data_IF_740507698028
#
_entry.id   IF_740507698028
#
_cell.length_a   1.000
_cell.length_b   1.000
_cell.length_c   1.000
_cell.angle_alpha   90.00
_cell.angle_beta   90.00
_cell.angle_gamma   90.00
#
_symmetry.space_group_name_H-M   'P 1'
#
loop_
_entity.id
_entity.type
_entity.pdbx_description
1 polymer ?
#
# COMPACT_ATOMS: atom_id res chain seq x y z
N UNK A 1 19.60 10.65 14.46
CA UNK A 1 18.88 12.05 15.38
C UNK A 1 17.73 11.64 16.47
N UNK A 2 17.63 10.41 17.00
CA UNK A 2 16.24 9.98 18.15
C UNK A 2 17.47 10.69 19.46
N UNK A 3 18.46 10.37 19.36
CA UNK A 3 19.58 10.30 20.78
C UNK A 3 19.72 11.48 21.37
N UNK A 4 19.28 12.59 20.84
CA UNK A 4 19.42 14.11 21.24
C UNK A 4 18.34 14.62 21.78
N UNK A 5 17.00 13.76 21.55
CA UNK A 5 15.70 14.62 22.23
C UNK A 5 15.56 13.71 23.86
N UNK A 6 15.83 12.64 23.69
CA UNK A 6 16.20 12.07 24.94
C UNK A 6 16.55 12.45 26.20
N UNK A 7 17.42 13.31 26.17
CA UNK A 7 18.28 13.93 27.00
C UNK A 7 17.43 15.41 27.38
N UNK A 8 16.66 16.22 26.82
CA UNK A 8 16.07 17.28 27.14
C UNK A 8 14.90 16.93 28.20
N UNK A 9 14.19 15.81 28.24
CA UNK A 9 13.18 15.39 29.70
C UNK A 9 14.20 15.62 30.56
N UNK A 10 15.27 14.15 30.61
CA UNK A 10 16.03 13.56 31.50
C UNK A 10 17.16 15.17 31.79
N UNK A 11 17.40 15.66 31.19
CA UNK A 11 18.07 17.07 31.73
C UNK A 11 16.70 18.06 32.59
N UNK A 12 15.79 18.15 31.58
CA UNK A 12 14.63 19.04 32.61
C UNK A 12 14.74 18.78 33.70
N UNK A 13 14.34 17.90 34.09
CA UNK A 13 13.69 17.24 35.39
C UNK A 13 15.16 16.94 36.24
N UNK A 14 15.92 17.07 35.96
CA UNK A 14 17.30 16.87 36.63
C UNK A 14 17.73 18.23 37.26
N UNK A 15 17.66 18.77 36.18
CA UNK A 15 17.78 20.58 36.38
C UNK A 15 17.28 21.09 37.21
N UNK A 16 15.76 21.24 37.30
CA UNK A 16 15.05 21.62 38.31
C UNK A 16 14.99 20.69 39.74
N UNK A 17 15.36 19.28 39.93
CA UNK A 17 15.53 18.90 41.01
C UNK A 17 17.13 19.66 41.33
N UNK A 18 18.11 19.91 41.13
CA UNK A 18 19.18 20.09 41.40
C UNK A 18 19.13 21.53 41.68
N UNK A 19 18.43 22.46 41.13
CA UNK A 19 18.14 24.09 41.66
C UNK A 19 17.23 23.71 42.97
N UNK A 20 16.11 22.67 43.17
CA UNK A 20 15.73 22.71 44.43
C UNK A 20 17.05 22.59 45.39
N UNK A 21 17.31 20.99 44.73
CA UNK A 21 18.72 21.03 46.02
C UNK A 21 19.54 21.96 46.35
N UNK A 22 20.09 22.80 45.36
CA UNK A 22 20.64 23.76 45.54
C UNK A 22 20.10 25.46 46.65
N UNK A 23 19.17 25.80 46.00
CA UNK A 23 17.88 26.15 46.78
C UNK A 23 17.99 26.08 48.45
N UNK A 24 17.26 24.81 48.74
CA UNK A 24 17.61 23.95 50.24
C UNK A 24 19.05 23.91 50.76
N UNK A 25 20.31 23.90 50.22
CA UNK A 25 21.29 24.16 50.44
C UNK A 25 21.64 25.20 51.29
N UNK A 26 21.58 26.45 50.26
CA UNK A 26 21.71 27.59 50.74
C UNK A 26 21.00 28.29 51.70
N UNK A 27 19.79 28.00 51.67
CA UNK A 27 18.85 28.10 53.04
C UNK A 27 19.02 27.45 54.18
N UNK A 28 19.83 26.12 54.17
CA UNK A 28 19.73 25.95 55.47
C UNK A 28 21.29 26.41 56.01
N UNK A 29 22.50 26.45 54.93
CA UNK A 29 23.40 27.39 54.88
C UNK A 29 23.00 29.18 55.65
N UNK A 30 22.43 29.44 55.05
CA UNK A 30 21.81 30.87 55.43
C UNK A 30 21.65 31.32 56.78
N UNK A 31 20.61 29.81 57.47
CA UNK A 31 20.32 29.53 58.24
C UNK A 31 20.63 29.44 59.17
N UNK A 32 21.72 28.05 59.24
CA UNK A 32 23.46 28.11 60.28
C UNK A 32 24.00 29.21 60.80
N UNK A 33 24.36 30.05 59.41
CA UNK A 33 25.22 31.20 59.55
C UNK A 33 24.20 32.47 60.43
N UNK A 34 23.10 32.49 60.63
CA UNK A 34 22.18 33.35 61.31
C UNK A 34 22.06 32.69 62.66
N UNK A 35 21.54 31.37 63.06
CA UNK A 35 21.27 30.91 64.41
C UNK A 35 22.51 30.78 65.19
N UNK A 36 23.25 30.03 64.02
CA UNK A 36 24.32 29.54 65.33
C UNK A 36 25.60 30.80 66.26
N UNK A 37 25.39 32.11 65.06
CA UNK A 37 26.18 33.23 66.57
C UNK A 37 24.97 33.76 67.15
N UNK A 38 23.48 33.53 66.99
CA UNK A 38 22.44 34.04 67.94
C UNK A 38 22.60 33.19 69.16
N UNK A 39 22.75 31.68 68.97
CA UNK A 39 22.75 30.76 70.26
C UNK A 39 24.11 31.05 70.70
N UNK A 40 25.39 30.95 70.16
CA UNK A 40 26.50 31.48 70.69
C UNK A 40 26.66 32.21 71.35
N UNK A 41 26.33 33.45 71.08
CA UNK A 41 26.37 35.03 71.76
C UNK A 41 25.28 34.81 72.89
N UNK A 42 23.53 34.19 72.91
CA UNK A 42 22.98 33.74 74.34
C UNK A 42 23.81 32.87 75.05
N UNK A 43 24.08 32.21 74.66
CA UNK A 43 25.17 31.23 75.54
C UNK A 43 26.39 31.80 76.28
N UNK A 44 27.26 32.84 75.46
CA UNK A 44 28.13 33.52 75.78
C UNK A 44 27.94 34.23 77.01
N UNK A 45 27.11 35.00 76.79
CA UNK A 45 26.54 35.91 78.06
C UNK A 45 25.89 34.73 79.27
N UNK A 46 25.71 34.13 79.62
CA UNK A 46 25.37 33.42 80.24
C UNK A 46 25.86 32.16 81.20
N UNK A 47 27.22 31.99 80.51
CA UNK A 47 28.41 30.96 80.91
C UNK A 47 29.75 30.77 80.05
N UNK A 48 30.58 30.34 81.07
CA UNK A 48 32.45 31.02 81.01
C UNK A 48 32.76 29.83 79.98
N UNK A 49 34.06 30.56 79.56
CA UNK A 49 34.75 30.76 77.95
C UNK A 49 35.32 29.60 77.51
N UNK A 50 35.84 28.60 77.93
CA UNK A 50 36.09 27.61 77.44
C UNK A 50 35.76 25.77 76.68
N UNK A 51 34.35 25.66 77.21
CA UNK A 51 33.62 24.77 76.77
C UNK A 51 33.07 24.99 75.76
N UNK A 52 32.63 26.30 75.12
CA UNK A 52 32.39 26.78 73.73
C UNK A 52 32.16 26.97 72.29
N UNK A 53 33.87 26.43 72.30
CA UNK A 53 34.20 26.30 71.30
C UNK A 53 33.84 24.82 70.87
N UNK A 54 34.41 23.54 71.45
CA UNK A 54 33.32 21.95 70.70
C UNK A 54 32.21 22.60 71.00
N UNK A 55 31.67 22.90 72.00
CA UNK A 55 30.04 23.17 71.63
C UNK A 55 29.53 23.37 70.19
N UNK A 56 30.30 24.50 69.60
CA UNK A 56 29.76 24.72 68.34
C UNK A 56 29.51 23.92 67.11
N UNK A 57 31.03 23.05 67.25
CA UNK A 57 30.40 21.83 66.40
C UNK A 57 29.62 20.71 66.04
N UNK A 58 28.81 20.97 67.95
CA UNK A 58 27.90 20.03 68.29
C UNK A 58 26.59 20.55 67.59
N UNK A 59 26.53 21.66 67.51
CA UNK A 59 24.88 22.42 67.04
C UNK A 59 25.54 22.51 65.26
N UNK A 60 26.94 21.83 64.69
CA UNK A 60 26.23 21.44 63.19
C UNK A 60 26.15 20.37 62.60
N UNK A 61 26.06 19.06 63.55
CA UNK A 61 25.82 17.98 63.39
C UNK A 61 23.81 18.19 63.09
N UNK A 62 23.37 18.86 63.50
CA UNK A 62 21.96 18.71 63.61
C UNK A 62 21.53 19.46 62.40
N UNK A 63 22.05 20.43 61.61
CA UNK A 63 21.89 21.41 60.68
C UNK A 63 22.46 20.38 59.21
N UNK A 64 23.36 19.48 59.43
CA UNK A 64 23.71 18.58 58.34
C UNK A 64 22.77 17.87 58.12
N UNK A 65 22.18 16.74 59.51
CA UNK A 65 21.51 16.10 59.30
C UNK A 65 20.15 16.88 58.83
N UNK A 66 19.26 17.70 59.21
CA UNK A 66 18.47 18.11 58.65
C UNK A 66 18.50 18.58 56.84
N UNK A 67 19.68 19.11 56.92
CA UNK A 67 20.33 19.06 55.76
C UNK A 67 19.96 18.02 54.33
N UNK A 68 20.58 16.56 54.93
CA UNK A 68 20.59 15.70 54.67
C UNK A 68 19.38 14.93 54.36
N UNK A 69 18.44 14.71 55.33
CA UNK A 69 16.93 15.05 55.15
C UNK A 69 15.98 15.67 54.53
N UNK A 70 16.08 16.67 53.85
CA UNK A 70 15.41 17.19 53.21
C UNK A 70 15.86 16.79 51.54
N UNK A 71 16.98 16.93 51.22
CA UNK A 71 17.60 16.14 50.42
C UNK A 71 17.18 14.85 49.67
N UNK A 72 17.26 14.14 50.85
CA UNK A 72 16.52 12.46 51.26
C UNK A 72 15.08 12.76 51.03
N UNK A 73 14.07 13.86 51.43
CA UNK A 73 12.62 13.61 50.62
C UNK A 73 12.75 14.13 48.82
N UNK A 74 13.51 15.54 48.56
CA UNK A 74 13.80 15.80 47.49
C UNK A 74 13.82 14.26 46.52
N UNK A 75 14.77 13.88 46.94
CA UNK A 75 15.94 12.74 46.03
C UNK A 75 14.46 11.72 45.44
N UNK A 76 13.68 11.48 46.83
CA UNK A 76 12.40 10.32 47.12
C UNK A 76 11.11 10.85 45.91
N UNK A 77 10.93 12.28 46.28
CA UNK A 77 9.62 12.66 44.83
C UNK A 77 10.78 12.53 43.43
N UNK A 78 11.61 12.81 43.24
CA UNK A 78 12.37 12.80 41.91
C UNK A 78 12.48 11.20 41.65
N UNK A 79 12.60 10.43 41.99
CA UNK A 79 12.33 8.60 41.74
C UNK A 79 10.70 8.38 41.44
N UNK A 80 10.07 8.64 42.90
CA UNK A 80 8.33 8.34 42.67
C UNK A 80 8.13 9.01 41.10
N UNK A 81 8.35 10.30 40.48
CA UNK A 81 8.08 10.46 39.58
C UNK A 81 8.60 10.15 38.37
N UNK A 82 9.68 9.55 38.46
CA UNK A 82 10.04 8.95 37.35
C UNK A 82 9.33 7.38 37.12
N UNK A 83 9.25 6.64 38.18
CA UNK A 83 8.74 5.28 38.30
C UNK A 83 7.21 5.34 37.92
N UNK A 84 6.12 6.88 37.96
CA UNK A 84 5.30 7.03 37.51
C UNK A 84 4.91 7.44 36.02
N UNK A 85 5.80 7.60 35.36
CA UNK A 85 6.68 7.96 33.65
C UNK A 85 6.50 6.44 33.16
N UNK A 86 7.28 5.23 33.95
CA UNK A 86 7.30 4.37 33.47
C UNK A 86 5.87 3.37 33.34
N UNK A 87 4.79 3.84 34.20
CA UNK A 87 3.78 2.93 34.56
C UNK A 87 2.99 3.84 33.55
N UNK A 88 2.87 5.02 33.34
CA UNK A 88 2.36 5.86 31.86
C UNK A 88 2.85 5.04 30.86
N UNK A 89 3.84 4.80 30.54
CA UNK A 89 4.22 4.49 29.41
C UNK A 89 3.67 2.83 29.20
N UNK A 90 3.76 2.04 30.39
CA UNK A 90 3.28 0.70 30.38
C UNK A 90 1.36 0.75 30.12
N UNK A 91 1.03 1.22 30.34
CA UNK A 91 -0.55 1.42 30.47
C UNK A 91 -0.68 2.27 28.82
N UNK A 92 0.49 2.94 28.06
CA UNK A 92 0.16 3.53 26.79
C UNK A 92 0.12 2.65 25.41
N UNK A 93 1.44 1.66 26.35
CA UNK A 93 1.95 0.54 25.49
C UNK A 93 0.85 -1.02 25.33
N UNK A 94 0.16 -1.08 26.38
CA UNK A 94 -1.14 -1.71 26.19
C UNK A 94 -2.51 -1.38 25.84
N UNK A 95 -2.36 0.14 25.68
CA UNK A 95 -3.45 0.69 25.14
C UNK A 95 -3.12 0.49 22.95
N UNK A 96 -2.00 0.49 22.77
CA UNK A 96 -1.46 0.39 21.62
C UNK A 96 -2.42 -0.68 20.72
N UNK A 97 -2.00 -1.44 21.09
CA UNK A 97 -2.90 -3.02 20.45
C UNK A 97 -4.48 -2.90 20.60
N UNK A 98 -5.07 -1.83 21.27
CA UNK A 98 -6.44 -1.58 21.78
C UNK A 98 -7.19 -1.18 20.13
N UNK A 99 -8.11 -1.53 19.60
CA UNK A 99 -8.97 -1.14 18.75
C UNK A 99 -9.47 -0.27 18.11
N UNK A 100 -9.54 1.26 19.57
CA UNK A 100 -9.81 1.97 19.90
C UNK A 100 -9.50 3.21 19.13
N UNK A 101 -9.77 3.86 18.65
CA UNK A 101 -9.12 5.41 17.86
C UNK A 101 -8.82 6.33 18.71
N UNK A 102 -8.62 5.59 20.12
CA UNK A 102 -8.56 7.07 21.66
C UNK A 102 -7.37 7.23 21.13
N UNK A 103 -6.78 8.57 21.26
CA UNK A 103 -5.57 9.26 21.70
C UNK A 103 -5.17 8.85 22.67
N UNK A 104 -3.71 8.27 22.61
CA UNK A 104 -3.01 8.04 23.99
C UNK A 104 -1.98 9.49 24.49
N UNK A 105 -2.77 9.96 25.43
CA UNK A 105 -2.32 11.39 26.28
C UNK A 105 -0.83 10.65 27.62
N UNK A 106 0.05 11.16 27.42
CA UNK A 106 0.85 11.28 28.10
C UNK A 106 1.16 12.27 29.21
N UNK A 107 2.09 12.38 30.48
CA UNK A 107 2.28 13.47 30.71
C UNK A 107 2.84 14.95 30.03
N UNK A 108 2.98 15.83 30.17
CA UNK A 108 3.85 16.89 29.39
C UNK A 108 4.81 16.63 29.15
N UNK A 109 5.46 16.15 30.49
CA UNK A 109 6.81 16.28 30.07
C UNK A 109 7.38 14.42 28.76
N UNK A 110 6.16 14.01 28.68
CA UNK A 110 6.22 12.77 27.76
C UNK A 110 5.56 13.35 26.57
N UNK A 111 5.24 14.28 25.91
CA UNK A 111 4.29 15.08 25.26
C UNK A 111 5.06 14.48 23.90
N UNK A 112 6.14 14.56 23.65
CA UNK A 112 6.82 13.79 22.14
C UNK A 112 6.96 12.78 21.82
N UNK A 113 6.92 11.89 23.45
CA UNK A 113 6.94 10.15 23.42
C UNK A 113 5.00 9.90 22.89
N UNK A 114 4.35 11.15 23.67
CA UNK A 114 2.66 10.70 23.09
C UNK A 114 2.64 10.52 21.86
N UNK A 115 2.92 11.76 21.08
CA UNK A 115 3.37 11.86 19.63
C UNK A 115 3.78 10.84 18.81
N UNK A 116 4.58 10.51 19.27
CA UNK A 116 5.49 9.11 18.69
C UNK A 116 4.33 7.81 18.63
N UNK A 117 3.95 7.23 19.87
CA UNK A 117 3.27 6.54 20.01
C UNK A 117 1.86 6.53 19.44
N UNK A 118 1.25 7.92 19.28
CA UNK A 118 -0.37 7.51 18.88
C UNK A 118 0.54 7.24 17.09
N UNK A 119 1.60 8.29 16.19
CA UNK A 119 1.57 8.05 14.98
C UNK A 119 2.17 6.47 14.88
N UNK A 120 2.94 5.72 15.66
CA UNK A 120 2.51 4.26 15.39
C UNK A 120 1.47 3.28 15.48
N UNK A 121 0.43 3.70 16.36
CA UNK A 121 -0.84 3.70 16.39
C UNK A 121 -1.58 4.06 15.03
N UNK A 122 -1.39 4.76 14.93
CA UNK A 122 -2.18 4.85 13.41
C UNK A 122 -1.51 4.27 12.51
N UNK A 123 0.01 3.78 12.27
CA UNK A 123 0.40 3.23 11.14
C UNK A 123 0.08 2.03 11.23
N UNK A 124 -0.14 1.31 12.84
CA UNK A 124 -0.83 -0.15 12.75
C UNK A 124 -1.86 -0.58 12.55
N UNK A 125 -2.72 0.69 12.26
CA UNK A 125 -4.17 0.45 12.28
C UNK A 125 -4.42 0.62 10.59
N UNK A 126 -3.36 1.44 9.61
CA UNK A 126 -3.59 1.84 8.42
C UNK A 126 -2.72 0.36 7.97
N UNK A 127 -1.77 -0.20 8.50
CA UNK A 127 -1.15 -1.24 8.10
C UNK A 127 -2.50 -2.94 7.90
N UNK A 128 -2.68 -2.72 9.39
CA UNK A 128 -4.11 -3.86 9.63
C UNK A 128 -4.85 -3.53 8.55
N UNK A 129 -5.12 -3.11 8.07
CA UNK A 129 -6.72 -2.35 7.57
C UNK A 129 -6.23 -2.45 6.31
N UNK A 130 -5.38 -2.09 5.43
CA UNK A 130 -4.52 -2.51 4.21
C UNK A 130 -4.33 -4.11 3.95
N UNK A 131 -3.86 -4.73 5.21
CA UNK A 131 -3.82 -6.17 4.94
C UNK A 131 -4.93 -7.31 5.30
N UNK A 132 -5.82 -6.93 5.66
CA UNK A 132 -7.36 -7.16 5.54
C UNK A 132 -8.28 -6.59 4.40
N UNK A 133 -7.79 -5.55 3.54
CA UNK A 133 -8.74 -5.36 2.01
C UNK A 133 -7.46 -6.25 1.57
N UNK A 134 -6.14 -6.60 1.43
CA UNK A 134 -5.53 -7.29 0.84
C UNK A 134 -5.90 -8.70 0.82
N UNK A 135 -6.52 -9.35 2.05
CA UNK A 135 -6.62 -10.16 1.90
C UNK A 135 -8.43 -10.68 1.55
N UNK A 136 -8.99 -10.19 1.55
CA UNK A 136 -10.22 -10.06 1.42
C UNK A 136 -10.36 -9.71 -0.25
N UNK A 137 -9.47 -9.17 -0.62
CA UNK A 137 -8.99 -9.08 -1.93
C UNK A 137 -9.09 -10.42 -2.61
N UNK A 138 -7.83 -11.20 -2.17
CA UNK A 138 -7.43 -12.27 -2.37
C UNK A 138 -8.56 -13.38 -2.39
N UNK A 139 -9.31 -13.68 -1.16
CA UNK A 139 -9.94 -14.08 -1.26
C UNK A 139 -11.17 -14.10 -1.83
N UNK A 140 -11.81 -13.13 -2.76
CA UNK A 140 -12.66 -13.00 -3.23
C UNK A 140 -12.27 -13.28 -4.84
N UNK A 141 -10.93 -13.01 -5.29
CA UNK A 141 -9.98 -13.62 -6.66
C UNK A 141 -10.32 -15.07 -6.27
N UNK A 142 -10.07 -16.19 -5.31
CA UNK A 142 -10.37 -17.13 -5.05
C UNK A 142 -11.90 -17.28 -5.69
N UNK A 143 -12.58 -17.13 -4.82
CA UNK A 143 -14.04 -17.46 -5.02
C UNK A 143 -14.63 -17.02 -6.45
N UNK A 144 -14.55 -15.88 -7.00
CA UNK A 144 -14.94 -15.57 -8.52
C UNK A 144 -13.99 -16.76 -9.49
N UNK A 145 -12.64 -16.59 -9.26
CA UNK A 145 -12.04 -18.10 -10.46
C UNK A 145 -12.48 -19.56 -10.03
N UNK A 146 -13.00 -19.69 -9.10
CA UNK A 146 -13.44 -21.15 -8.60
C UNK A 146 -15.07 -21.10 -9.42
N UNK A 147 -15.86 -19.96 -9.42
CA UNK A 147 -17.25 -19.97 -10.04
C UNK A 147 -16.94 -19.98 -11.86
N UNK A 148 -16.00 -19.28 -11.95
CA UNK A 148 -15.77 -19.37 -13.71
C UNK A 148 -14.86 -20.32 -14.37
N UNK A 149 -14.22 -21.28 -13.38
CA UNK A 149 -13.68 -22.58 -13.82
C UNK A 149 -14.64 -23.59 -13.83
N UNK A 150 -15.64 -23.40 -12.72
CA UNK A 150 -16.86 -24.68 -12.42
C UNK A 150 -17.76 -24.62 -13.68
N UNK A 151 -17.97 -23.60 -14.49
CA UNK A 151 -19.30 -22.82 -15.61
C UNK A 151 -18.84 -23.83 -16.56
N UNK A 152 -17.61 -23.86 -17.20
CA UNK A 152 -17.05 -24.32 -18.59
C UNK A 152 -16.74 -25.77 -18.20
N UNK A 153 -16.59 -26.02 -16.99
CA UNK A 153 -16.24 -27.53 -16.64
C UNK A 153 -17.44 -27.99 -16.74
N UNK A 154 -18.76 -27.93 -15.77
CA UNK A 154 -19.98 -28.57 -15.61
C UNK A 154 -20.58 -28.93 -16.90
N UNK A 155 -20.20 -27.37 -17.82
CA UNK A 155 -20.62 -27.28 -19.49
C UNK A 155 -20.22 -28.56 -20.26
N UNK A 156 -18.83 -29.18 -20.15
CA UNK A 156 -17.89 -29.73 -20.88
C UNK A 156 -18.36 -31.06 -20.15
N UNK A 157 -18.66 -31.60 -19.36
CA UNK A 157 -19.15 -32.51 -18.55
C UNK A 157 -20.58 -33.09 -18.53
N UNK A 158 -21.41 -31.90 -19.27
CA UNK A 158 -22.49 -32.43 -19.21
C UNK A 158 -22.96 -32.80 -20.82
N UNK A 159 -21.91 -32.26 -21.89
CA UNK A 159 -21.76 -32.17 -23.21
C UNK A 159 -21.23 -33.78 -24.00
N UNK A 160 -20.07 -34.36 -22.81
CA UNK A 160 -19.76 -35.36 -23.01
C UNK A 160 -20.29 -36.61 -22.22
N UNK A 161 -21.06 -36.31 -20.76
CA UNK A 161 -22.22 -37.47 -20.59
C UNK A 161 -23.47 -37.51 -21.68
N UNK A 162 -23.66 -36.44 -22.46
CA UNK A 162 -24.31 -36.73 -23.64
C UNK A 162 -24.45 -37.31 -24.40
N UNK A 163 -22.64 -37.33 -25.08
CA UNK A 163 -22.45 -37.99 -25.55
C UNK A 163 -21.86 -39.49 -25.45
N UNK A 164 -21.97 -39.59 -24.09
CA UNK A 164 -21.55 -41.04 -23.82
C UNK A 164 -22.88 -41.75 -22.88
N UNK A 165 -23.95 -41.01 -22.97
CA UNK A 165 -25.10 -41.74 -22.64
C UNK A 165 -25.81 -42.80 -23.89
N UNK A 166 -27.12 -43.63 -23.35
CA UNK A 166 -27.56 -44.13 -24.25
C UNK A 166 -28.75 -43.53 -25.53
N UNK A 167 -28.42 -41.68 -25.95
CA UNK A 167 -29.04 -41.41 -26.00
C UNK A 167 -28.66 -41.22 -27.71
N UNK A 168 -29.99 -41.54 -28.60
CA UNK A 168 -29.35 -42.07 -29.72
C UNK A 168 -29.53 -40.71 -30.50
N UNK A 169 -27.80 -40.17 -30.71
CA UNK A 169 -27.29 -38.59 -31.52
C UNK A 169 -27.25 -38.80 -32.69
N UNK A 170 -27.66 -38.47 -33.67
CA UNK A 170 -27.09 -38.18 -35.65
C UNK A 170 -25.87 -37.94 -35.38
N UNK A 171 -25.19 -37.80 -36.54
CA UNK A 171 -23.75 -37.50 -36.94
C UNK A 171 -23.61 -36.39 -36.61
N UNK A 172 -24.67 -34.96 -37.07
CA UNK A 172 -24.35 -33.46 -36.85
C UNK A 172 -24.89 -32.93 -34.95
N UNK A 173 -25.38 -33.59 -34.28
CA UNK A 173 -25.38 -33.58 -32.81
C UNK A 173 -24.27 -33.94 -32.55
N UNK A 174 -23.69 -35.08 -32.58
CA UNK A 174 -22.84 -35.78 -32.02
C UNK A 174 -21.40 -34.44 -32.44
N UNK A 175 -21.48 -33.97 -33.69
CA UNK A 175 -20.06 -32.89 -34.31
C UNK A 175 -20.25 -31.78 -33.49
N UNK A 176 -21.92 -31.47 -33.27
CA UNK A 176 -21.77 -30.50 -32.49
C UNK A 176 -21.71 -30.33 -31.21
N UNK A 177 -22.20 -31.04 -30.48
CA UNK A 177 -21.83 -31.41 -28.59
C UNK A 177 -20.49 -31.69 -29.02
N UNK A 178 -19.34 -32.23 -29.88
CA UNK A 178 -18.37 -32.37 -29.60
C UNK A 178 -17.44 -30.89 -29.62
N UNK A 179 -17.89 -30.19 -30.89
CA UNK A 179 -17.26 -29.23 -31.37
C UNK A 179 -17.41 -28.10 -29.85
N UNK A 180 -18.61 -28.17 -29.12
CA UNK A 180 -19.45 -27.56 -28.03
C UNK A 180 -18.15 -27.63 -26.68
N UNK A 181 -17.95 -28.81 -26.51
CA UNK A 181 -17.42 -29.59 -25.59
C UNK A 181 -15.82 -28.86 -25.14
N UNK A 182 -15.20 -28.89 -27.07
CA UNK A 182 -13.81 -28.76 -27.50
C UNK A 182 -13.80 -26.92 -27.34
N UNK A 183 -14.58 -26.12 -27.74
CA UNK A 183 -14.42 -24.64 -27.59
C UNK A 183 -14.90 -24.62 -26.01
N UNK A 184 -15.64 -25.07 -25.03
CA UNK A 184 -15.67 -24.83 -24.04
C UNK A 184 -14.20 -25.44 -22.82
N UNK A 185 -13.53 -26.75 -23.51
CA UNK A 185 -12.12 -27.05 -22.70
C UNK A 185 -11.27 -25.85 -23.12
N UNK A 186 -10.53 -25.51 -24.15
CA UNK A 186 -10.24 -24.54 -24.65
C UNK A 186 -10.37 -23.24 -23.78
N UNK A 187 -11.54 -22.41 -23.75
CA UNK A 187 -11.36 -21.49 -22.75
C UNK A 187 -11.34 -22.23 -21.68
N UNK A 188 -11.98 -23.32 -20.88
CA UNK A 188 -11.48 -23.27 -19.42
C UNK A 188 -9.57 -23.07 -19.67
N UNK A 189 -9.11 -23.58 -20.65
CA UNK A 189 -7.36 -23.62 -20.69
C UNK A 189 -7.13 -22.32 -20.93
N UNK A 190 -7.38 -21.38 -21.31
CA UNK A 190 -7.04 -20.00 -21.37
C UNK A 190 -7.69 -19.33 -20.23
N UNK A 191 -8.63 -19.53 -19.27
CA UNK A 191 -8.70 -18.55 -18.13
C UNK A 191 -8.24 -19.05 -16.83
N UNK A 192 -7.24 -20.67 -16.86
CA UNK A 192 -6.04 -20.76 -16.17
C UNK A 192 -4.85 -20.42 -16.50
N UNK A 193 -4.66 -20.06 -17.72
CA UNK A 193 -3.26 -19.66 -18.04
C UNK A 193 -3.38 -18.03 -18.07
N UNK A 194 -4.65 -17.82 -17.65
CA UNK A 194 -4.53 -16.20 -17.40
C UNK A 194 -4.28 -15.79 -15.99
N UNK A 195 -5.24 -16.88 -15.31
CA UNK A 195 -5.03 -16.98 -13.93
C UNK A 195 -3.64 -17.33 -13.19
N UNK A 196 -2.68 -18.11 -13.95
CA UNK A 196 -1.05 -17.98 -13.75
C UNK A 196 -0.56 -17.33 -13.97
N UNK A 197 -0.77 -16.24 -15.02
CA UNK A 197 -0.34 -15.10 -15.06
C UNK A 197 -0.37 -14.15 -14.27
N UNK A 198 -1.78 -13.89 -13.76
CA UNK A 198 -1.63 -12.93 -12.82
C UNK A 198 -1.08 -13.45 -11.43
N UNK A 199 -1.13 -14.33 -10.95
CA UNK A 199 -0.32 -14.93 -9.48
C UNK A 199 1.31 -14.34 -9.89
N UNK A 200 2.10 -15.07 -10.99
CA UNK A 200 3.43 -14.48 -11.76
C UNK A 200 3.38 -12.65 -11.27
N UNK A 201 2.41 -12.30 -11.45
CA UNK A 201 2.37 -10.51 -11.66
C UNK A 201 2.20 -10.57 -10.14
N UNK A 202 1.70 -10.98 -9.48
CA UNK A 202 1.29 -10.40 -7.74
C UNK A 202 2.38 -10.55 -6.97
N UNK A 203 3.06 -12.21 -7.27
CA UNK A 203 3.76 -12.70 -6.29
C UNK A 203 5.74 -12.39 -6.46
N UNK A 204 5.92 -12.35 -7.78
CA UNK A 204 7.41 -11.80 -8.02
C UNK A 204 7.77 -10.92 -8.93
N UNK A 205 9.05 -10.85 -8.14
CA UNK A 205 9.59 -9.31 -9.10
C UNK A 205 10.09 -9.32 -10.68
N UNK A 206 9.02 -9.24 -11.44
CA UNK A 206 8.90 -9.66 -12.82
C UNK A 206 9.90 -9.09 -13.44
N UNK A 207 11.22 -9.59 -14.20
CA UNK A 207 11.98 -9.14 -15.01
C UNK A 207 10.91 -8.75 -15.92
N UNK A 208 11.65 -7.35 -16.85
CA UNK A 208 11.92 -6.81 -18.00
C UNK A 208 12.92 -7.60 -18.59
N UNK A 209 12.31 -8.42 -19.62
CA UNK A 209 13.02 -7.93 -20.82
C UNK A 209 13.29 -7.22 -21.96
N UNK A 210 14.22 -6.34 -22.13
CA UNK A 210 13.71 -4.63 -22.76
C UNK A 210 14.65 -5.38 -24.07
N UNK A 211 13.85 -4.92 -24.93
CA UNK A 211 14.89 -5.06 -26.68
C UNK A 211 14.09 -4.00 -27.05
N UNK A 212 15.06 -3.61 -28.47
CA UNK A 212 14.65 -2.64 -29.16
C UNK A 212 13.57 -2.83 -30.49
N UNK A 213 12.13 -2.69 -30.50
CA UNK A 213 11.13 -2.58 -30.77
C UNK A 213 10.41 -1.93 -31.78
N UNK A 214 9.71 -2.41 -32.80
CA UNK A 214 9.35 -1.54 -33.47
C UNK A 214 7.76 -1.65 -33.67
N UNK A 215 7.25 -0.24 -32.84
CA UNK A 215 5.65 -0.15 -32.21
C UNK A 215 4.84 -0.34 -33.45
N UNK A 216 4.91 0.27 -34.51
CA UNK A 216 4.59 0.32 -35.97
C UNK A 216 4.13 -1.07 -36.38
N UNK A 217 5.25 -1.59 -36.82
CA UNK A 217 5.05 -3.13 -37.14
C UNK A 217 4.19 -3.94 -36.35
N UNK A 218 4.61 -3.79 -35.04
CA UNK A 218 3.69 -4.81 -34.11
C UNK A 218 2.48 -4.68 -34.28
N UNK A 219 1.78 -2.90 -34.27
CA UNK A 219 0.70 -2.91 -33.98
C UNK A 219 -0.37 -3.22 -35.69
N UNK A 220 0.84 -3.35 -36.60
CA UNK A 220 -0.16 -3.76 -37.96
C UNK A 220 0.27 -5.39 -37.93
N UNK A 221 1.02 -6.09 -37.15
CA UNK A 221 0.98 -7.28 -37.43
C UNK A 221 0.59 -7.89 -36.16
N UNK A 222 -0.23 -7.11 -35.38
CA UNK A 222 -1.48 -7.70 -34.43
C UNK A 222 -2.82 -7.29 -35.01
N UNK A 223 -2.87 -5.65 -35.93
CA UNK A 223 -4.23 -6.10 -36.67
C UNK A 223 -4.43 -6.40 -37.86
N UNK A 224 -3.12 -7.39 -38.66
CA UNK A 224 -3.73 -8.35 -39.53
C UNK A 224 -4.26 -9.67 -38.99
N UNK A 225 -3.41 -9.89 -37.73
CA UNK A 225 -3.96 -11.28 -37.12
C UNK A 225 -4.89 -11.16 -36.80
N UNK A 226 -5.91 -10.03 -35.99
CA UNK A 226 -7.04 -9.91 -35.56
C UNK A 226 -8.41 -9.79 -37.06
N UNK A 227 -7.93 -10.12 -38.08
CA UNK A 227 -8.80 -9.89 -39.44
C UNK A 227 -10.13 -11.01 -39.10
N UNK A 228 -9.64 -12.14 -38.91
CA UNK A 228 -10.75 -13.31 -39.11
C UNK A 228 -12.14 -12.58 -38.11
N UNK A 229 -11.62 -12.07 -36.82
CA UNK A 229 -12.35 -11.70 -35.65
C UNK A 229 -13.01 -10.30 -35.91
N UNK A 230 -12.56 -9.61 -37.02
CA UNK A 230 -13.45 -8.06 -37.17
C UNK A 230 -14.68 -8.77 -38.14
N UNK A 231 -14.22 -9.87 -39.31
CA UNK A 231 -15.01 -10.41 -39.99
C UNK A 231 -16.46 -11.02 -39.45
N UNK A 232 -15.93 -11.31 -38.57
CA UNK A 232 -17.29 -12.16 -37.40
C UNK A 232 -18.71 -11.04 -37.17
N UNK A 233 -18.00 -9.22 -37.26
CA UNK A 233 -18.97 -8.39 -36.38
C UNK A 233 -18.70 -7.50 -37.82
N UNK A 234 -18.25 -7.73 -38.91
CA UNK A 234 -18.53 -6.75 -40.39
C UNK A 234 -17.16 -5.38 -39.60
N UNK A 235 -16.28 -5.40 -38.75
CA UNK A 235 -15.48 -4.21 -37.94
C UNK A 235 -14.47 -4.00 -39.35
N UNK A 236 -14.12 -2.72 -39.10
CA UNK A 236 -13.18 -1.80 -39.89
C UNK A 236 -11.46 -1.63 -38.41
N UNK A 237 -11.10 -2.08 -39.31
CA UNK A 237 -9.89 -1.19 -38.25
C UNK A 237 -8.63 -0.45 -38.67
N UNK A 238 -8.48 0.93 -38.61
CA UNK A 238 -7.56 1.81 -39.19
C UNK A 238 -6.43 2.28 -37.84
N UNK A 239 -5.51 1.64 -38.60
CA UNK A 239 -3.91 2.51 -37.69
C UNK A 239 -3.61 3.60 -38.31
N UNK A 240 -3.25 4.89 -37.76
CA UNK A 240 -2.72 5.88 -38.05
C UNK A 240 -1.54 6.06 -36.97
N UNK A 241 -0.46 5.52 -37.63
CA UNK A 241 0.97 5.39 -37.26
C UNK A 241 2.31 5.86 -37.66
N UNK A 242 2.84 6.74 -37.00
CA UNK A 242 4.56 7.35 -37.78
C UNK A 242 4.65 6.37 -38.28
N UNK A 243 5.84 6.08 -38.91
CA UNK A 243 6.59 5.01 -39.40
C UNK A 243 7.60 4.53 -38.63
N UNK A 244 8.06 3.75 -38.51
CA UNK A 244 9.31 2.67 -37.53
C UNK A 244 9.12 3.59 -36.37
N UNK A 245 8.10 3.82 -35.41
CA UNK A 245 8.18 3.83 -34.02
C UNK A 245 9.10 3.33 -33.23
N UNK A 246 10.56 3.19 -32.93
CA UNK A 246 10.96 2.52 -31.92
C UNK A 246 11.17 2.81 -30.46
N UNK A 247 10.83 1.90 -29.78
CA UNK A 247 10.71 2.29 -28.38
C UNK A 247 11.55 0.75 -27.65
N UNK A 248 12.35 0.73 -26.27
CA UNK A 248 12.76 -0.14 -25.76
C UNK A 248 12.01 -1.18 -24.44
N UNK A 249 11.07 -1.93 -25.27
CA UNK A 249 10.07 -2.94 -24.35
C UNK A 249 10.44 -4.45 -24.17
N UNK A 250 9.39 -5.03 -23.59
CA UNK A 250 9.47 -6.96 -23.51
C UNK A 250 8.64 -6.70 -24.67
N UNK A 251 9.03 -7.09 -25.74
CA UNK A 251 7.75 -7.37 -26.85
C UNK A 251 6.89 -8.31 -26.58
N UNK A 252 7.21 -9.06 -26.16
CA UNK A 252 6.04 -10.32 -25.68
C UNK A 252 5.21 -9.98 -24.74
N UNK A 253 5.44 -9.26 -23.63
CA UNK A 253 4.77 -8.65 -22.81
C UNK A 253 4.20 -7.41 -23.46
N UNK A 254 4.10 -6.60 -24.08
CA UNK A 254 3.48 -5.22 -24.90
C UNK A 254 2.52 -5.42 -25.98
N UNK A 255 3.23 -6.58 -26.29
CA UNK A 255 2.36 -8.15 -27.30
C UNK A 255 1.01 -8.01 -26.67
N UNK A 256 0.75 -8.74 -25.43
CA UNK A 256 -0.34 -9.10 -24.83
C UNK A 256 -0.74 -7.96 -24.15
N UNK A 257 -0.36 -6.39 -23.86
CA UNK A 257 -1.05 -5.92 -23.81
C UNK A 257 -2.01 -5.25 -25.02
N UNK A 258 -1.71 -5.41 -26.41
CA UNK A 258 -2.40 -4.48 -26.92
C UNK A 258 -3.09 -5.60 -27.83
N UNK A 259 -3.25 -6.92 -27.57
CA UNK A 259 -4.20 -8.78 -27.97
C UNK A 259 -4.96 -8.19 -26.71
N UNK A 260 -5.10 -7.87 -25.81
CA UNK A 260 -6.21 -7.45 -24.78
C UNK A 260 -6.64 -6.04 -25.44
N UNK A 261 -6.18 -5.24 -25.64
CA UNK A 261 -6.78 -4.32 -25.57
C UNK A 261 -7.50 -4.36 -26.86
N UNK A 262 -7.36 -4.80 -28.12
CA UNK A 262 -8.07 -5.27 -29.33
C UNK A 262 -9.32 -5.99 -29.16
N UNK A 263 -8.61 -7.51 -28.65
CA UNK A 263 -9.78 -8.38 -28.00
C UNK A 263 -10.68 -8.00 -27.60
N UNK A 264 -10.75 -6.61 -26.52
CA UNK A 264 -11.84 -5.92 -25.83
C UNK A 264 -12.80 -5.27 -27.21
N UNK A 265 -11.90 -4.55 -27.87
CA UNK A 265 -12.99 -3.74 -28.86
C UNK A 265 -13.41 -4.75 -29.64
N UNK A 266 -12.45 -5.63 -30.16
CA UNK A 266 -13.73 -6.49 -30.88
C UNK A 266 -14.63 -7.35 -30.46
N UNK A 267 -14.79 -7.55 -29.09
CA UNK A 267 -15.58 -7.94 -28.23
C UNK A 267 -16.75 -7.23 -27.86
N UNK A 268 -16.78 -5.53 -27.41
CA UNK A 268 -17.85 -4.53 -27.03
C UNK A 268 -18.27 -3.93 -28.30
N UNK A 269 -17.00 -3.86 -29.25
CA UNK A 269 -17.63 -3.15 -30.64
C UNK A 269 -19.22 -3.08 -30.97
N UNK A 270 -20.27 -2.26 -31.57
CA UNK A 270 -21.18 -2.41 -32.29
C UNK A 270 -20.59 -3.28 -33.45
N UNK A 271 -21.58 -3.82 -33.66
CA UNK A 271 -21.76 -4.17 -35.31
C UNK A 271 -21.49 -3.47 -36.39
N UNK A 272 -20.81 -3.95 -37.86
CA UNK A 272 -20.60 -2.61 -38.58
C UNK A 272 -19.86 -1.31 -38.31
N UNK A 273 -19.16 -1.53 -37.45
CA UNK A 273 -18.83 -0.03 -36.67
C UNK A 273 -17.32 0.14 -36.96
N UNK A 274 -16.09 1.06 -36.38
CA UNK A 274 -14.87 1.07 -36.74
C UNK A 274 -14.16 1.25 -35.41
N UNK A 275 -12.75 0.55 -35.36
CA UNK A 275 -11.98 0.57 -34.48
C UNK A 275 -11.08 1.33 -34.67
N UNK A 276 -10.17 2.48 -34.14
CA UNK A 276 -9.42 3.31 -33.89
C UNK A 276 -8.04 3.00 -33.49
N UNK A 277 -6.93 2.81 -34.12
CA UNK A 277 -6.10 3.31 -33.00
C UNK A 277 -4.62 3.93 -33.84
N UNK A 278 -4.47 4.49 -33.07
CA UNK A 278 -3.82 6.11 -33.34
C UNK A 278 -1.96 5.74 -32.10
N UNK A 279 -0.99 6.20 -33.38
CA UNK A 279 -0.08 5.76 -32.49
C UNK A 279 1.19 7.21 -32.94
N UNK A 280 1.25 8.38 -31.67
CA UNK A 280 1.93 9.09 -31.73
C UNK A 280 2.83 9.32 -30.62
N UNK A 281 4.04 9.65 -30.99
CA UNK A 281 5.51 10.22 -30.41
C UNK A 281 5.42 11.38 -29.98
N UNK A 282 5.32 11.70 -28.47
CA UNK A 282 5.72 12.49 -27.48
C UNK A 282 7.36 12.78 -27.58
N UNK A 283 7.53 13.57 -27.22
CA UNK A 283 9.04 13.86 -27.15
C UNK A 283 9.89 12.78 -26.58
N UNK A 284 9.45 12.41 -24.87
CA UNK A 284 9.99 11.72 -24.18
C UNK A 284 8.75 10.09 -23.78
N UNK A 285 8.08 10.46 -24.59
CA UNK A 285 6.78 8.95 -24.48
C UNK A 285 6.40 8.55 -25.60
N UNK A 286 5.88 7.82 -25.95
CA UNK A 286 4.93 7.20 -26.85
C UNK A 286 3.36 6.68 -26.47
N UNK A 287 2.97 7.26 -27.05
CA UNK A 287 1.27 7.29 -26.54
C UNK A 287 0.58 6.31 -27.92
N UNK A 288 -0.59 5.65 -27.25
CA UNK A 288 -1.03 4.38 -27.98
C UNK A 288 -2.42 4.46 -27.79
N UNK A 289 -3.23 5.09 -29.04
CA UNK A 289 -5.13 4.87 -28.28
C UNK A 289 -5.82 3.93 -28.98
N UNK A 290 -6.36 3.26 -28.44
CA UNK A 290 -7.46 2.18 -28.97
C UNK A 290 -8.84 2.76 -28.23
N UNK A 291 -9.44 2.96 -30.10
CA UNK A 291 -10.72 3.56 -29.95
C UNK A 291 -11.48 3.03 -30.56
N UNK A 292 -12.80 2.70 -29.89
CA UNK A 292 -13.72 1.96 -30.75
C UNK A 292 -15.60 2.00 -30.04
N UNK A 293 -16.03 1.89 -31.33
CA UNK A 293 -17.69 2.60 -30.78
C UNK A 293 -18.50 1.21 -29.83
N UNK A 294 -19.21 1.56 -29.00
CA UNK A 294 -19.46 0.72 -27.66
C UNK A 294 -20.53 1.47 -27.14
N UNK A 295 -21.46 0.72 -25.97
CA UNK A 295 -21.99 1.36 -25.16
C UNK A 295 -21.53 1.75 -24.01
N UNK A 296 -22.10 3.41 -23.90
CA UNK A 296 -21.28 4.17 -23.13
C UNK A 296 -20.98 3.80 -21.59
N UNK A 297 -19.96 3.64 -20.82
CA UNK A 297 -19.21 3.31 -19.42
C UNK A 297 -19.83 4.20 -18.70
N UNK A 298 -20.64 3.69 -17.58
CA UNK A 298 -20.71 5.12 -16.77
C UNK A 298 -19.47 5.51 -16.06
N UNK A 299 -18.78 6.34 -15.55
CA UNK A 299 -17.89 7.15 -14.59
C UNK A 299 -17.34 6.44 -13.49
N UNK A 300 -17.94 5.62 -12.35
CA UNK A 300 -18.25 4.83 -11.72
C UNK A 300 -17.71 3.88 -11.85
N UNK A 301 -18.20 3.13 -12.93
CA UNK A 301 -17.49 1.98 -13.63
C UNK A 301 -16.18 1.96 -14.33
N UNK A 302 -15.63 3.28 -14.94
CA UNK A 302 -14.93 3.15 -15.66
C UNK A 302 -13.47 3.24 -14.84
N UNK A 303 -13.94 3.46 -13.56
CA UNK A 303 -12.70 3.58 -12.83
C UNK A 303 -12.09 2.29 -11.94
N UNK A 304 -13.21 1.34 -12.43
CA UNK A 304 -12.51 0.07 -11.77
C UNK A 304 -12.42 -0.71 -12.89
N UNK A 305 -12.84 -0.56 -14.44
CA UNK A 305 -12.41 -1.62 -15.32
C UNK A 305 -11.00 -2.10 -15.52
N UNK A 306 -9.98 -1.65 -14.93
CA UNK A 306 -8.78 -2.17 -14.52
C UNK A 306 -8.53 -3.03 -13.25
N UNK A 307 -9.70 -3.38 -12.77
CA UNK A 307 -9.56 -3.92 -11.16
C UNK A 307 -9.96 -5.27 -11.89
N UNK A 308 -8.83 -6.12 -10.93
CA UNK A 308 -9.06 -8.06 -11.69
C UNK A 308 -10.40 -8.36 -11.56
N UNK A 309 -10.99 -9.13 -12.57
CA UNK A 309 -12.50 -10.12 -12.02
C UNK A 309 -13.34 -8.93 -12.35
N UNK A 310 -13.28 -7.59 -12.43
CA UNK A 310 -14.58 -6.92 -13.01
C UNK A 310 -14.82 -6.74 -14.15
N UNK A 311 -16.28 -6.77 -14.29
CA UNK A 311 -16.86 -7.33 -15.63
C UNK A 311 -18.29 -6.20 -15.69
N UNK A 312 -18.65 -6.05 -16.57
CA UNK A 312 -19.68 -4.81 -16.87
C UNK A 312 -20.77 -5.76 -17.00
N UNK A 313 -21.87 -5.69 -16.43
CA UNK A 313 -23.16 -6.12 -16.26
C UNK A 313 -23.64 -6.75 -17.57
N UNK A 314 -23.38 -6.00 -18.72
CA UNK A 314 -24.05 -6.28 -20.08
C UNK A 314 -23.12 -7.33 -20.81
N UNK A 315 -21.72 -7.68 -20.10
CA UNK A 315 -20.66 -8.61 -20.80
C UNK A 315 -20.80 -9.93 -19.74
N UNK A 316 -21.86 -9.95 -19.13
CA UNK A 316 -22.01 -11.50 -18.36
C UNK A 316 -22.69 -12.58 -19.05
N UNK A 317 -22.84 -12.14 -20.56
CA UNK A 317 -23.26 -13.56 -21.62
C UNK A 317 -21.88 -14.05 -21.78
N UNK A 318 -21.95 -15.61 -22.01
CA UNK A 318 -20.72 -16.16 -22.27
C UNK A 318 -19.59 -15.78 -23.20
N UNK A 319 -19.53 -14.92 -23.98
CA UNK A 319 -18.99 -14.69 -24.88
C UNK A 319 -17.71 -13.79 -24.45
N UNK A 320 -17.92 -13.08 -23.64
CA UNK A 320 -16.64 -12.03 -23.20
C UNK A 320 -15.85 -12.51 -21.90
N UNK A 321 -14.41 -12.20 -22.21
CA UNK A 321 -13.04 -12.92 -21.56
C UNK A 321 -13.42 -12.88 -19.77
N UNK A 322 -12.79 -13.20 -19.50
CA UNK A 322 -12.15 -13.55 -17.45
C UNK A 322 -12.65 -12.18 -17.19
N UNK A 323 -12.44 -11.48 -17.55
CA UNK A 323 -12.28 -9.91 -16.48
C UNK A 323 -10.66 -9.97 -16.17
N UNK A 324 -9.95 -10.19 -16.85
CA UNK A 324 -8.71 -10.30 -16.28
C UNK A 324 -7.48 -9.50 -17.37
N UNK A 325 -8.03 -9.31 -18.32
CA UNK A 325 -7.15 -9.15 -19.62
C UNK A 325 -6.59 -7.60 -19.31
N UNK A 326 -7.27 -6.69 -19.02
CA UNK A 326 -7.66 -4.91 -18.51
C UNK A 326 -6.40 -5.19 -17.21
N UNK A 327 -6.46 -5.90 -16.27
CA UNK A 327 -5.91 -5.81 -15.25
C UNK A 327 -4.49 -6.30 -15.40
N UNK A 328 -4.63 -7.34 -16.27
CA UNK A 328 -3.18 -7.95 -16.55
C UNK A 328 -2.73 -6.62 -17.77
N UNK A 329 -3.08 -5.76 -18.15
CA UNK A 329 -2.38 -4.97 -19.48
C UNK A 329 -2.12 -3.82 -18.30
N UNK A 330 -2.60 -3.50 -17.44
CA UNK A 330 -2.73 -2.46 -16.50
C UNK A 330 -1.23 -2.45 -15.89
N UNK A 331 -0.85 -4.00 -15.13
CA UNK A 331 0.39 -4.67 -14.50
C UNK A 331 1.54 -4.55 -15.22
N UNK A 332 1.63 -4.57 -17.04
CA UNK A 332 2.65 -4.92 -17.57
C UNK A 332 2.67 -3.72 -17.97
N UNK A 333 1.96 -2.46 -18.42
CA UNK A 333 2.26 -1.00 -18.39
C UNK A 333 2.76 -0.69 -17.20
N UNK A 334 2.30 -0.65 -16.19
CA UNK A 334 3.26 -0.19 -14.94
C UNK A 334 4.66 -0.32 -14.51
N UNK A 335 4.70 -1.76 -14.86
CA UNK A 335 6.03 -2.73 -14.96
C UNK A 335 6.94 -1.95 -15.94
N UNK A 336 6.58 -1.32 -17.13
CA UNK A 336 7.32 -0.72 -18.03
C UNK A 336 7.65 0.93 -18.27
N UNK A 337 7.03 1.60 -16.89
CA UNK A 337 6.92 2.38 -16.21
C UNK A 337 6.08 3.24 -16.70
N UNK A 338 5.18 3.56 -17.79
CA UNK A 338 4.02 3.57 -18.49
C UNK A 338 2.62 3.99 -17.66
N UNK A 339 2.14 4.09 -18.29
CA UNK A 339 0.52 4.78 -17.83
C UNK A 339 -0.34 4.16 -18.49
N UNK A 340 -1.61 3.34 -18.34
CA UNK A 340 -2.56 3.22 -18.97
C UNK A 340 -4.22 3.68 -18.33
N UNK A 341 -4.67 4.45 -19.20
CA UNK A 341 -6.01 4.88 -18.54
C UNK A 341 -7.36 4.74 -19.62
N UNK A 342 -8.36 4.96 -19.10
CA UNK A 342 -9.91 4.81 -20.24
C UNK A 342 -10.66 5.74 -19.93
N UNK A 343 -11.37 6.04 -21.30
CA UNK A 343 -12.49 7.36 -21.50
C UNK A 343 -13.28 6.88 -21.89
N UNK A 344 -14.80 6.94 -21.73
CA UNK A 344 -16.11 6.45 -22.79
C UNK A 344 -16.77 7.78 -22.30
N UNK A 345 -17.04 8.21 -23.76
CA UNK A 345 -18.01 9.05 -24.07
C UNK A 345 -18.87 9.10 -25.65
N UNK A 346 -19.96 9.51 -25.95
CA UNK A 346 -20.94 10.00 -26.86
C UNK A 346 -20.80 8.15 -27.30
N UNK A 347 -20.83 7.15 -26.66
CA UNK A 347 -20.47 5.62 -27.06
C UNK A 347 -19.57 5.55 -27.89
N UNK A 348 -18.62 5.89 -27.46
CA UNK A 348 -16.91 5.44 -27.71
C UNK A 348 -16.39 5.09 -26.95
N UNK A 349 -15.24 4.45 -26.48
CA UNK A 349 -14.39 3.68 -25.38
C UNK A 349 -12.99 4.19 -25.85
N UNK A 350 -12.11 4.91 -25.18
CA UNK A 350 -10.74 5.16 -25.73
C UNK A 350 -9.86 4.67 -24.41
N UNK A 351 -9.36 3.44 -24.46
CA UNK A 351 -7.75 3.56 -24.27
C UNK A 351 -6.61 3.93 -24.31
N UNK A 352 -5.70 4.57 -23.69
CA UNK A 352 -4.78 5.32 -23.82
C UNK A 352 -3.66 4.82 -23.03
N UNK A 353 -2.78 3.88 -23.79
CA UNK A 353 -1.14 3.27 -22.94
C UNK A 353 0.00 4.48 -23.42
N UNK A 354 0.34 4.69 -22.27
CA UNK A 354 1.83 6.03 -22.18
C UNK A 354 2.68 5.30 -21.96
N UNK A 355 4.05 5.24 -22.76
CA UNK A 355 5.24 4.32 -22.70
C UNK A 355 6.11 5.47 -22.83
N UNK A 356 6.95 5.19 -21.69
CA UNK A 356 8.29 5.69 -21.83
C UNK A 356 9.41 5.87 -22.98
N UNK A 357 9.98 6.43 -23.61
CA UNK A 357 10.65 6.23 -24.37
C UNK A 357 12.35 5.99 -24.16
N UNK A 358 12.29 5.18 -23.58
CA UNK A 358 14.21 4.67 -23.02
C UNK A 358 14.98 5.05 -24.32
N UNK A 359 15.65 6.21 -24.01
CA UNK A 359 17.04 6.26 -24.90
C UNK A 359 17.80 4.88 -24.76
N UNK A 360 18.39 4.68 -26.07
CA UNK A 360 19.21 3.47 -26.41
C UNK A 360 20.36 3.23 -24.47
N UNK A 361 20.01 1.92 -23.94
CA UNK A 361 21.05 1.48 -23.41
C UNK A 361 21.49 0.58 -24.42
N UNK A 362 23.16 1.98 -24.73
CA UNK A 362 24.21 1.39 -25.13
C UNK A 362 24.91 0.11 -24.41
N UNK A 363 24.91 -0.95 -25.34
CA UNK A 363 25.99 -2.30 -24.79
C UNK A 363 27.21 -1.23 -24.42
N UNK A 364 27.50 -1.50 -23.28
CA UNK A 364 28.84 -1.36 -22.83
C UNK A 364 29.25 -2.91 -22.92
#
# INVERSE_FOLDING_TARGET
MAMKSNNRLLNSVFKNYLKKCFIITIFVAILACILIPIINNYIYNNFENAYMFYRSLYLLFPTIIIWALLIMLETYKLFKKLVSYVDELQEATNKLFDKDNTYIHLSDELSEISTKINKLKMQSIENERLANENRRQKNDLIMNLAHDLKTPLASIIGYLELLNGNISLDDEQRKKFLGIALRKSKQLSDLINEFFEITKYNLSKIKINYSNTNLTMMLEQLVFEFKPMFEEKNLTCKVKAEKNVMISCDVNKISRVFDNLLRNACLYSFENSEIHIDLNVKEEKVEIIFENKTESIEEDKLSKIFEQFYRLDFSRNSKAGSGLGLAIAKEIVLLHKGEISAESKDNCVKFCVILPKNKKVGKK
#
